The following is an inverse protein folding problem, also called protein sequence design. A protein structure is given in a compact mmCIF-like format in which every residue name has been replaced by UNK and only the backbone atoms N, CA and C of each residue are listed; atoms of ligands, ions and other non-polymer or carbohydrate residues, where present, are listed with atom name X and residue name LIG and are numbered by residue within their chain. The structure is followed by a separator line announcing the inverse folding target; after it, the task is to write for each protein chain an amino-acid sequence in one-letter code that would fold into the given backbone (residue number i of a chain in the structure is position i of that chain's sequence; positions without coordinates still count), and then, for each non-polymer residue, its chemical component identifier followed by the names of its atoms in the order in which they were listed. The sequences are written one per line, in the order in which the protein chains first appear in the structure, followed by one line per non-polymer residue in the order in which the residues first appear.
data_IF_214496563167
#
_entry.id   IF_214496563167
#
_cell.length_a   1.000
_cell.length_b   1.000
_cell.length_c   1.000
_cell.angle_alpha   90.00
_cell.angle_beta   90.00
_cell.angle_gamma   90.00
#
_symmetry.space_group_name_H-M   'P 1'
#
loop_
_entity.id
_entity.type
_entity.pdbx_description
1 polymer ?
#
# COMPACT_ATOMS: atom_id res chain seq x y z
N UNK A 1 0.07 0.37 4.12
CA UNK A 1 0.47 0.90 4.55
C UNK A 1 1.68 2.47 3.98
N UNK A 2 0.45 2.99 3.31
CA UNK A 2 1.42 4.07 2.52
C UNK A 2 0.99 5.80 3.29
N UNK A 3 -0.64 5.60 3.84
CA UNK A 3 -1.41 6.91 4.21
C UNK A 3 -2.02 6.61 5.54
N UNK A 4 -1.57 7.26 6.59
CA UNK A 4 -1.74 7.33 8.14
C UNK A 4 -3.27 7.72 8.19
N UNK A 5 -3.73 8.54 7.29
CA UNK A 5 -5.27 8.69 7.22
C UNK A 5 -6.26 7.70 6.83
N UNK A 6 -5.47 6.58 6.05
CA UNK A 6 -6.39 5.24 6.02
C UNK A 6 -7.30 4.65 7.36
N UNK A 7 -8.19 5.45 7.69
CA UNK A 7 -8.82 4.84 8.95
C UNK A 7 -10.07 4.44 8.79
N UNK A 8 -10.35 4.53 7.70
CA UNK A 8 -12.03 4.46 7.25
C UNK A 8 -12.22 3.04 6.79
N UNK A 9 -13.43 2.15 7.62
CA UNK A 9 -13.58 0.99 6.73
C UNK A 9 -14.53 0.82 5.43
N UNK A 10 -13.76 -0.49 4.38
CA UNK A 10 -14.48 -0.24 3.51
C UNK A 10 -15.51 -1.38 3.27
N UNK A 11 -16.63 -0.98 2.97
CA UNK A 11 -17.79 -2.22 3.37
C UNK A 11 -17.57 -2.89 2.39
N UNK A 12 -17.96 -4.19 2.80
CA UNK A 12 -17.66 -5.92 2.29
C UNK A 12 -16.31 -5.90 2.42
N UNK A 13 -15.11 -5.62 2.49
CA UNK A 13 -13.63 -5.91 2.39
C UNK A 13 -13.57 -6.58 4.19
N UNK A 14 -13.65 -5.50 4.94
CA UNK A 14 -13.60 -5.60 6.41
C UNK A 14 -14.15 -7.02 7.10
N UNK A 15 -14.64 -7.59 6.96
CA UNK A 15 -15.35 -9.16 7.17
C UNK A 15 -14.40 -9.93 6.77
N UNK A 16 -13.75 -9.45 5.54
CA UNK A 16 -13.08 -11.01 4.69
C UNK A 16 -11.23 -10.74 4.89
N UNK A 17 -10.96 -9.85 5.25
CA UNK A 17 -9.51 -9.24 5.63
C UNK A 17 -8.78 -9.95 6.41
N UNK A 18 -7.57 -10.41 6.79
CA UNK A 18 -6.44 -10.87 7.93
C UNK A 18 -5.73 -9.43 8.27
N UNK A 19 -6.07 -8.00 7.91
CA UNK A 19 -5.70 -6.96 8.64
C UNK A 19 -6.88 -5.85 7.93
N UNK A 20 -7.54 -5.42 9.35
CA UNK A 20 -8.87 -4.87 9.21
C UNK A 20 -8.08 -3.29 9.30
N UNK A 21 -9.27 -2.38 9.59
CA UNK A 21 -9.04 -0.55 10.25
C UNK A 21 -8.60 -0.84 11.15
N UNK A 22 -9.11 -1.40 12.20
CA UNK A 22 -8.48 -1.73 13.19
C UNK A 22 -7.16 -1.96 13.79
N UNK A 23 -6.92 -2.65 13.45
CA UNK A 23 -5.17 -3.15 13.07
C UNK A 23 -4.46 -2.08 12.64
N UNK A 24 -4.99 -1.13 11.66
CA UNK A 24 -4.01 -0.24 10.79
C UNK A 24 -4.24 0.92 11.70
N UNK A 25 -5.18 1.21 12.51
CA UNK A 25 -5.14 2.66 13.16
C UNK A 25 -4.20 1.98 14.56
N UNK A 26 -4.12 0.92 15.44
CA UNK A 26 -3.92 0.42 16.04
C UNK A 26 -1.81 0.19 15.58
N UNK A 27 -1.75 0.10 14.08
CA UNK A 27 -0.29 -0.36 13.77
C UNK A 27 0.40 1.78 13.60
N UNK A 28 -0.86 2.16 13.06
CA UNK A 28 -0.14 4.12 12.94
C UNK A 28 0.38 4.64 14.51
N UNK A 29 -1.19 4.43 15.24
CA UNK A 29 -0.62 4.78 16.46
C UNK A 29 0.26 4.26 17.87
N UNK A 30 0.70 3.13 17.03
CA UNK A 30 2.06 2.45 17.88
C UNK A 30 3.26 2.77 17.09
N UNK A 31 3.55 3.60 15.85
CA UNK A 31 4.50 4.46 15.29
C UNK A 31 4.18 6.07 15.85
N UNK A 32 3.27 6.52 15.64
CA UNK A 32 3.34 7.95 15.60
C UNK A 32 2.55 8.58 16.71
N UNK A 33 1.99 7.77 17.50
CA UNK A 33 1.23 8.02 19.05
C UNK A 33 0.04 9.01 18.64
N UNK A 34 -0.50 10.45 19.07
CA UNK A 34 -1.55 10.86 18.92
C UNK A 34 -1.43 11.92 17.57
N UNK A 35 -0.13 11.93 16.81
CA UNK A 35 -0.04 12.71 15.39
C UNK A 35 -0.44 11.44 14.60
N UNK A 36 -0.63 10.26 14.77
CA UNK A 36 -1.57 9.34 13.38
C UNK A 36 -2.66 9.97 13.15
N UNK A 37 -2.93 10.40 11.57
CA UNK A 37 -3.86 10.82 10.89
C UNK A 37 -4.23 12.40 10.92
N UNK A 38 -3.32 12.73 11.76
CA UNK A 38 -3.15 14.41 12.01
C UNK A 38 -3.29 14.85 10.24
N UNK A 39 -4.13 16.17 10.44
CA UNK A 39 -4.90 16.94 9.55
C UNK A 39 -3.63 17.69 9.05
N UNK A 40 -2.67 18.13 9.89
CA UNK A 40 -1.64 18.73 10.14
C UNK A 40 -0.10 18.22 8.89
N UNK A 41 -0.09 18.57 8.17
CA UNK A 41 0.96 17.95 6.92
C UNK A 41 1.99 17.59 7.42
N UNK A 42 2.73 18.83 8.83
CA UNK A 42 4.01 18.75 8.90
C UNK A 42 4.52 17.91 10.51
N UNK A 43 2.84 17.15 10.72
CA UNK A 43 3.09 16.63 11.95
C UNK A 43 3.66 14.77 11.67
N UNK A 44 3.55 14.56 10.42
CA UNK A 44 4.15 13.25 10.50
C UNK A 44 4.94 13.63 8.93
N UNK A 45 6.28 13.01 9.17
CA UNK A 45 7.17 12.75 8.22
C UNK A 45 6.78 11.96 7.01
N UNK A 46 7.14 12.61 6.07
CA UNK A 46 6.72 11.68 4.25
C UNK A 46 7.41 10.21 4.48
N UNK A 47 8.53 10.37 5.20
CA UNK A 47 9.65 8.97 5.46
C UNK A 47 8.76 7.98 6.58
N UNK A 48 7.97 8.67 7.12
CA UNK A 48 7.07 7.23 7.76
C UNK A 48 5.66 7.35 7.25
N UNK A 49 5.36 7.97 6.40
CA UNK A 49 4.02 7.72 5.78
C UNK A 49 4.13 8.63 4.42
N UNK A 50 4.68 7.51 3.87
CA UNK A 50 4.99 8.31 2.04
C UNK A 50 3.36 8.99 1.36
N UNK A 51 2.53 8.87 1.68
CA UNK A 51 1.31 9.43 1.05
C UNK A 51 1.52 10.66 1.81
N UNK A 52 2.64 11.41 2.33
CA UNK A 52 2.35 12.64 2.76
C UNK A 52 3.20 13.55 2.07
N UNK A 53 4.40 12.84 1.25
CA UNK A 53 5.09 13.77 0.32
C UNK A 53 4.35 14.84 -0.70
N UNK A 54 5.09 15.54 0.08
CA UNK A 54 4.53 17.15 -1.39
C UNK A 54 4.88 16.76 -2.76
N UNK A 55 6.03 15.85 -3.23
CA UNK A 55 6.67 15.93 -4.36
C UNK A 55 7.29 14.54 -4.42
N UNK A 56 6.90 13.81 -5.50
CA UNK A 56 7.18 12.32 -5.83
C UNK A 56 8.51 11.94 -7.10
N UNK A 57 8.25 13.03 -7.54
CA UNK A 57 9.26 13.24 -8.80
C UNK A 57 10.71 12.86 -8.78
N UNK A 58 12.00 12.52 -9.26
CA UNK A 58 13.02 12.06 -9.08
C UNK A 58 13.09 10.58 -8.07
N UNK A 59 12.05 10.06 -7.32
CA UNK A 59 12.07 8.99 -6.68
C UNK A 59 12.74 7.49 -7.45
N UNK A 60 13.14 6.48 -7.02
CA UNK A 60 13.35 5.78 -7.70
C UNK A 60 12.42 4.64 -8.47
N UNK A 61 12.75 4.27 -9.98
CA UNK A 61 11.65 3.13 -9.84
C UNK A 61 11.01 2.41 -8.70
N UNK A 62 9.48 2.55 -9.07
CA UNK A 62 8.87 1.81 -8.11
C UNK A 62 8.09 0.99 -8.43
N UNK A 63 8.43 -0.56 -7.71
CA UNK A 63 7.41 -1.46 -7.71
C UNK A 63 6.04 -1.40 -6.65
N UNK A 64 5.12 -1.66 -7.28
CA UNK A 64 4.05 -1.78 -6.56
C UNK A 64 3.30 -2.99 -6.68
N UNK A 65 2.51 -3.51 -5.75
CA UNK A 65 1.23 -4.45 -5.64
C UNK A 65 0.49 -4.65 -4.68
N UNK A 66 -0.99 -4.80 -5.07
CA UNK A 66 -1.79 -5.18 -3.56
C UNK A 66 -2.89 -6.33 -3.86
N UNK A 67 -3.62 -6.72 -3.14
CA UNK A 67 -4.55 -7.65 -3.09
C UNK A 67 -5.83 -6.75 -3.44
N UNK A 68 -7.12 -6.80 -4.42
CA UNK A 68 -7.98 -6.42 -4.45
C UNK A 68 -9.13 -6.60 -3.12
N UNK A 69 -9.03 -7.31 -2.56
CA UNK A 69 -9.83 -7.47 -1.40
C UNK A 69 -8.95 -6.87 0.02
N UNK A 70 -8.00 -6.06 -0.32
CA UNK A 70 -7.61 -5.44 0.52
C UNK A 70 -7.33 -3.69 1.05
N UNK A 71 -7.68 -2.93 2.69
CA UNK A 71 -7.70 -1.80 3.03
C UNK A 71 -6.63 -0.66 2.54
N UNK A 72 -5.53 -1.22 1.85
CA UNK A 72 -4.62 -0.70 1.03
C UNK A 72 -4.99 -0.18 -0.41
N UNK A 73 -5.76 -0.77 -0.88
CA UNK A 73 -6.03 -0.86 -2.34
C UNK A 73 -6.03 0.57 -3.24
N UNK A 74 -6.97 1.88 -2.42
CA UNK A 74 -7.13 2.77 -2.54
C UNK A 74 -5.64 4.04 -2.16
N UNK A 75 -5.09 3.72 -1.55
CA UNK A 75 -4.36 4.52 -0.78
C UNK A 75 -2.99 4.31 -1.91
N UNK A 76 -2.50 2.85 -1.96
CA UNK A 76 -1.73 2.47 -3.45
C UNK A 76 -1.90 2.84 -4.84
N UNK A 77 -3.18 2.86 -4.91
CA UNK A 77 -3.83 3.14 -6.35
C UNK A 77 -3.56 4.71 -6.73
N UNK A 78 -3.96 5.33 -5.37
CA UNK A 78 -3.68 6.72 -4.97
C UNK A 78 -1.75 7.13 -5.31
N UNK A 79 -1.14 7.09 -4.40
CA UNK A 79 0.09 7.11 -5.21
C UNK A 79 0.99 6.34 -5.87
N UNK A 80 0.45 5.43 -6.39
CA UNK A 80 1.13 5.26 -8.15
C UNK A 80 0.61 5.93 -9.23
N UNK A 81 -0.99 6.59 -9.26
CA UNK A 81 -0.92 7.71 -10.23
C UNK A 81 -0.20 8.99 -9.94
N UNK A 82 0.00 9.11 -8.63
CA UNK A 82 1.24 10.55 -8.58
C UNK A 82 2.27 10.52 -9.02
N UNK A 83 3.23 8.98 -9.03
CA UNK A 83 4.33 8.36 -9.94
C UNK A 83 3.74 8.90 -10.76
N UNK A 84 3.02 7.75 -11.49
CA UNK A 84 2.71 8.19 -13.13
C UNK A 84 2.83 9.63 -13.10
N UNK A 85 2.22 10.42 -12.86
CA UNK A 85 2.08 12.02 -13.41
C UNK A 85 2.92 12.86 -13.02
N UNK A 86 3.97 12.28 -11.86
CA UNK A 86 5.40 12.62 -11.76
C UNK A 86 6.35 12.09 -13.02
N UNK A 87 6.32 11.27 -13.21
CA UNK A 87 6.58 10.40 -14.75
C UNK A 87 7.97 9.73 -14.20
N UNK A 88 7.31 8.86 -12.88
CA UNK A 88 8.46 7.97 -12.17
C UNK A 88 8.40 6.68 -12.54
N UNK A 89 9.37 5.68 -13.31
CA UNK A 89 8.81 4.66 -13.47
C UNK A 89 8.38 3.58 -12.86
N UNK A 90 7.48 3.08 -13.29
CA UNK A 90 6.20 2.14 -12.12
C UNK A 90 5.73 1.11 -12.83
N UNK A 91 5.86 0.00 -11.71
CA UNK A 91 5.04 -1.05 -11.94
C UNK A 91 4.14 -1.25 -11.26
N UNK A 92 2.94 -1.26 -11.23
CA UNK A 92 1.59 -1.22 -10.54
C UNK A 92 0.66 -2.75 -10.96
N UNK A 93 0.57 -3.96 -9.95
CA UNK A 93 -0.12 -5.28 -9.97
C UNK A 93 -1.52 -4.64 -8.88
N UNK A 94 -2.41 -5.14 -9.38
CA UNK A 94 -3.78 -5.56 -8.93
C UNK A 94 -4.53 -7.12 -8.69
N UNK A 95 -4.17 -8.06 -7.97
CA UNK A 95 -4.33 -9.43 -7.59
C UNK A 95 -6.24 -8.89 -7.63
N UNK A 96 -6.77 -9.47 -8.34
CA UNK A 96 -8.76 -9.97 -7.99
C UNK A 96 -9.00 -11.12 -7.09
N UNK A 97 -9.50 -10.66 -5.88
CA UNK A 97 -9.78 -11.44 -5.14
C UNK A 97 -9.13 -11.64 -3.67
N UNK A 98 -8.34 -11.35 -4.16
CA UNK A 98 -6.36 -11.43 -2.98
C UNK A 98 -6.83 -10.35 -1.48
N UNK A 99 -6.98 -11.15 -0.50
CA UNK A 99 -6.86 -10.34 0.52
C UNK A 99 -5.26 -9.41 1.09
N UNK A 100 -5.04 -8.76 2.20
CA UNK A 100 -4.32 -8.68 2.54
C UNK A 100 -3.39 -9.52 3.20
N UNK A 101 -1.82 -9.73 2.69
CA UNK A 101 -0.67 -10.83 2.73
C UNK A 101 -1.27 -12.19 2.26
N UNK A 102 -2.08 -11.95 1.53
CA UNK A 102 -2.47 -13.89 0.80
C UNK A 102 -1.20 -14.62 0.29
N UNK A 103 -0.22 -13.98 0.10
CA UNK A 103 0.92 -14.79 -0.50
C UNK A 103 1.50 -15.77 0.73
N UNK A 104 1.31 -14.98 1.83
CA UNK A 104 1.56 -15.96 3.20
C UNK A 104 0.88 -17.34 3.64
N UNK A 105 -0.36 -16.89 3.14
CA UNK A 105 -1.63 -18.10 3.64
C UNK A 105 -1.37 -18.67 2.38
N UNK A 106 -1.69 -18.89 1.00
CA UNK A 106 -1.66 -18.98 -0.17
C UNK A 106 -0.54 -18.93 -0.96
N UNK A 107 0.42 -19.80 -0.47
CA UNK A 107 1.58 -19.32 -1.68
C UNK A 107 1.51 -20.47 -2.90
N UNK A 108 0.75 -21.30 -2.84
CA UNK A 108 0.62 -21.83 -4.17
C UNK A 108 -0.26 -21.55 -5.37
N UNK A 109 -1.01 -20.62 -5.09
CA UNK A 109 -2.26 -20.23 -5.48
C UNK A 109 -1.98 -19.58 -7.13
N UNK A 110 -2.83 -19.00 -8.05
CA UNK A 110 -2.26 -18.45 -9.49
C UNK A 110 -1.22 -17.08 -9.31
N UNK A 111 -2.16 -16.52 -8.49
CA UNK A 111 -1.48 -15.11 -7.73
C UNK A 111 -0.44 -14.85 -6.89
N UNK A 112 -0.38 -15.26 -6.40
CA UNK A 112 0.92 -15.98 -4.80
C UNK A 112 2.11 -16.22 -5.77
N UNK A 113 1.94 -17.10 -7.31
CA UNK A 113 3.10 -17.35 -8.26
C UNK A 113 3.29 -16.00 -9.27
N UNK A 114 2.46 -15.68 -9.35
CA UNK A 114 2.10 -14.44 -10.27
C UNK A 114 2.96 -13.32 -10.13
N UNK A 115 2.63 -12.73 -8.81
CA UNK A 115 3.16 -11.83 -7.57
C UNK A 115 4.99 -11.86 -7.26
N UNK A 116 5.39 -13.22 -7.11
CA UNK A 116 6.33 -13.30 -7.06
C UNK A 116 7.65 -13.69 -8.12
N UNK A 117 6.55 -14.15 -9.31
CA UNK A 117 7.27 -13.57 -10.83
C UNK A 117 7.57 -12.36 -10.36
N UNK A 118 6.71 -11.52 -10.67
CA UNK A 118 6.80 -10.19 -10.75
C UNK A 118 7.43 -9.12 -10.13
N UNK A 119 8.04 -9.44 -8.47
CA UNK A 119 8.91 -9.21 -7.45
C UNK A 119 9.95 -9.64 -7.99
N UNK A 120 10.00 -10.67 -8.82
CA UNK A 120 11.46 -11.22 -9.35
C UNK A 120 12.35 -10.53 -10.49
N UNK A 121 11.06 -10.20 -11.09
CA UNK A 121 11.41 -9.42 -12.46
C UNK A 121 11.66 -7.77 -12.27
N UNK A 122 10.92 -7.11 -11.36
CA UNK A 122 11.34 -5.96 -10.65
C UNK A 122 13.04 -5.97 -10.43
N UNK A 123 13.33 -6.66 -9.44
CA UNK A 123 14.37 -6.71 -8.90
C UNK A 123 15.48 -7.31 -9.87
N UNK A 124 15.47 -8.19 -10.68
CA UNK A 124 16.26 -8.33 -12.03
C UNK A 124 16.16 -6.99 -12.79
N UNK A 125 15.98 -6.31 -13.23
CA UNK A 125 15.87 -5.03 -13.85
C UNK A 125 16.34 -3.92 -14.15
N UNK A 126 17.26 -4.48 -12.64
CA UNK A 126 18.07 -3.21 -12.21
C UNK A 126 20.11 -3.39 -12.63
#
# INVERSE_FOLDING_TARGET
MLDDRNNRPIAGIEELVTWNTDDNITGWNALLGDRAGSPDLEAVSEYAAPARAGNVAGTPPTYIDCGQLDIFIFESMKFASRLVEAMVPIEFHVYPGMPHSYQAYAPNVKFSKMHLQNVLNAIGSV
#
